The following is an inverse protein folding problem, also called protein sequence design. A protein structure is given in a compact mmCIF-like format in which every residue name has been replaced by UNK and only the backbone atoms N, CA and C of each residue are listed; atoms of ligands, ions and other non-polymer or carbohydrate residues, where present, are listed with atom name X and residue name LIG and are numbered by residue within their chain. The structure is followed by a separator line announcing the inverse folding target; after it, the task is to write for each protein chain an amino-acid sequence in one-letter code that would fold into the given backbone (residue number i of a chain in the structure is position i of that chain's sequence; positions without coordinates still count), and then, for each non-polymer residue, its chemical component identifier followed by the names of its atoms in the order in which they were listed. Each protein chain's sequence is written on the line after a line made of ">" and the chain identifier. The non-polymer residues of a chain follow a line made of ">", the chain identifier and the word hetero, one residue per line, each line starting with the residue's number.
data_IF_933936851908
#
_entry.id   IF_933936851908
#
_cell.length_a   1.000
_cell.length_b   1.000
_cell.length_c   1.000
_cell.angle_alpha   90.00
_cell.angle_beta   90.00
_cell.angle_gamma   90.00
#
_symmetry.space_group_name_H-M   'P 1'
#
loop_
_entity.id
_entity.type
_entity.pdbx_description
1 polymer ?
#
# COMPACT_ATOMS: atom_id res chain seq x y z
N UNK A 1 13.94 9.46 -51.65
CA UNK A 1 13.34 9.44 -50.31
C UNK A 1 14.03 9.61 -48.98
N UNK A 2 14.61 9.89 -48.33
CA UNK A 2 15.29 10.21 -46.72
C UNK A 2 15.18 8.45 -46.65
N UNK A 3 16.17 7.87 -46.15
CA UNK A 3 15.71 6.53 -45.08
C UNK A 3 14.78 7.06 -43.86
N UNK A 4 13.71 6.66 -43.96
CA UNK A 4 13.28 6.38 -42.23
C UNK A 4 13.52 5.59 -41.17
N UNK A 5 14.16 5.94 -39.97
CA UNK A 5 14.31 5.25 -39.06
C UNK A 5 13.04 4.62 -38.97
N UNK A 6 13.42 2.81 -38.55
CA UNK A 6 11.44 2.47 -38.14
C UNK A 6 11.16 2.76 -36.97
N UNK A 7 10.08 2.84 -36.45
CA UNK A 7 9.37 3.24 -35.20
C UNK A 7 9.71 2.86 -33.91
N UNK A 8 9.75 1.14 -33.96
CA UNK A 8 10.10 0.69 -32.94
C UNK A 8 11.65 1.01 -32.64
N UNK A 9 12.62 1.50 -33.20
CA UNK A 9 14.08 1.77 -32.75
C UNK A 9 14.02 3.17 -32.08
N UNK A 10 12.58 3.95 -33.14
CA UNK A 10 12.80 5.44 -31.90
C UNK A 10 12.13 4.79 -30.66
N UNK A 11 10.86 4.14 -30.21
CA UNK A 11 10.32 3.64 -28.95
C UNK A 11 11.24 3.32 -28.18
N UNK A 12 12.48 2.37 -28.35
CA UNK A 12 13.11 1.57 -28.46
C UNK A 12 14.26 2.97 -27.48
N UNK A 13 15.09 3.77 -28.25
CA UNK A 13 15.97 5.21 -28.07
C UNK A 13 15.10 6.22 -26.57
N UNK A 14 13.90 6.03 -26.88
CA UNK A 14 13.22 6.99 -25.63
C UNK A 14 12.80 5.95 -24.58
N UNK A 15 12.79 4.67 -24.84
CA UNK A 15 12.67 3.89 -23.79
C UNK A 15 13.98 3.63 -22.81
N UNK A 16 14.91 4.07 -22.74
CA UNK A 16 15.87 3.90 -22.81
C UNK A 16 16.69 5.22 -21.84
N UNK A 17 15.62 6.07 -22.39
CA UNK A 17 15.34 7.70 -21.91
C UNK A 17 14.69 7.29 -20.24
N UNK A 18 14.27 6.61 -19.83
CA UNK A 18 12.75 6.62 -19.11
C UNK A 18 12.95 7.38 -17.29
N UNK A 19 14.73 6.71 -17.25
CA UNK A 19 15.03 7.58 -15.68
C UNK A 19 15.60 9.66 -16.16
N UNK A 20 15.56 10.10 -17.27
CA UNK A 20 15.86 11.69 -17.51
C UNK A 20 14.63 12.00 -17.81
N UNK A 21 13.83 12.31 -17.29
CA UNK A 21 12.49 13.15 -17.74
C UNK A 21 12.98 14.29 -18.49
N UNK A 22 13.86 14.90 -18.24
CA UNK A 22 13.84 16.24 -18.84
C UNK A 22 14.60 16.05 -20.13
N UNK A 23 15.37 14.68 -20.76
CA UNK A 23 15.47 14.43 -21.96
C UNK A 23 13.85 13.69 -22.91
N UNK A 24 13.14 13.26 -21.85
CA UNK A 24 12.28 12.32 -22.61
C UNK A 24 11.28 13.90 -22.63
N UNK A 25 10.72 15.21 -21.83
CA UNK A 25 10.55 15.79 -22.12
C UNK A 25 10.60 16.73 -23.32
N UNK A 26 11.75 17.02 -23.99
CA UNK A 26 12.71 17.19 -25.20
C UNK A 26 12.67 16.48 -26.34
N UNK A 27 12.15 14.99 -25.98
CA UNK A 27 12.22 13.93 -26.91
C UNK A 27 10.42 13.74 -27.17
N UNK A 28 9.64 14.10 -26.87
CA UNK A 28 8.26 14.70 -26.46
C UNK A 28 7.65 15.91 -27.93
N UNK A 29 8.83 16.63 -27.49
CA UNK A 29 8.31 17.59 -28.39
C UNK A 29 9.18 17.80 -29.89
N UNK A 30 10.01 16.78 -30.13
CA UNK A 30 10.82 16.48 -31.75
C UNK A 30 9.69 16.13 -32.41
N UNK A 31 8.67 15.37 -32.36
CA UNK A 31 7.90 15.14 -33.70
C UNK A 31 6.62 14.00 -32.97
N UNK A 32 5.39 14.04 -33.28
CA UNK A 32 4.20 13.40 -32.81
C UNK A 32 4.65 11.77 -32.97
N UNK A 33 5.87 11.24 -33.23
CA UNK A 33 5.36 9.56 -32.88
C UNK A 33 6.32 9.35 -31.86
N UNK A 34 7.16 10.32 -31.51
CA UNK A 34 7.84 10.05 -30.05
C UNK A 34 7.20 10.62 -28.73
N UNK A 35 5.95 11.39 -29.11
CA UNK A 35 5.58 11.99 -27.80
C UNK A 35 4.51 11.26 -27.84
N UNK A 36 3.95 9.87 -27.83
CA UNK A 36 3.45 8.70 -27.37
C UNK A 36 4.08 7.62 -26.31
N UNK A 37 5.23 7.22 -26.20
CA UNK A 37 6.27 6.53 -25.57
C UNK A 37 7.24 7.72 -24.83
N UNK A 38 7.40 9.03 -25.07
CA UNK A 38 8.16 9.96 -23.95
C UNK A 38 6.89 9.84 -22.81
N UNK A 39 5.29 10.30 -23.32
CA UNK A 39 4.27 11.05 -22.46
C UNK A 39 4.20 9.22 -21.16
N UNK A 40 3.93 8.26 -22.15
CA UNK A 40 4.38 6.94 -21.19
C UNK A 40 4.73 6.75 -20.23
N UNK A 41 6.43 7.14 -20.35
CA UNK A 41 7.37 7.29 -19.20
C UNK A 41 7.19 8.36 -18.20
N UNK A 42 6.81 9.97 -18.89
CA UNK A 42 6.65 10.84 -18.43
C UNK A 42 5.62 11.03 -17.48
N UNK A 43 4.33 10.88 -17.62
CA UNK A 43 2.94 9.96 -16.80
C UNK A 43 2.48 8.82 -16.37
N UNK A 44 3.17 7.82 -16.67
CA UNK A 44 3.37 6.68 -16.44
C UNK A 44 2.79 6.87 -14.51
N UNK A 45 4.03 7.62 -14.01
CA UNK A 45 2.99 7.58 -12.39
C UNK A 45 2.99 9.01 -12.14
N UNK A 46 1.42 9.22 -11.18
CA UNK A 46 1.21 10.78 -11.12
C UNK A 46 1.52 10.67 -9.39
N UNK A 47 2.42 11.61 -8.90
CA UNK A 47 2.20 12.19 -7.29
C UNK A 47 1.85 12.68 -7.24
N UNK A 48 0.72 12.97 -5.99
CA UNK A 48 0.26 14.04 -5.49
C UNK A 48 0.42 14.45 -3.61
N UNK A 49 1.24 14.25 -3.34
CA UNK A 49 1.77 13.84 -1.98
C UNK A 49 2.26 15.53 -1.45
N UNK A 50 2.16 15.73 -0.96
CA UNK A 50 2.30 17.33 0.07
C UNK A 50 4.04 17.21 0.16
N UNK A 51 4.47 16.35 -0.09
CA UNK A 51 5.95 16.51 -0.54
C UNK A 51 6.82 18.04 -1.85
N UNK A 52 5.75 18.02 -2.69
CA UNK A 52 5.69 18.67 -3.67
C UNK A 52 4.80 20.02 -3.64
N UNK A 53 4.47 20.33 -2.14
CA UNK A 53 4.20 21.93 -1.27
C UNK A 53 2.68 22.04 -1.89
N UNK A 54 1.53 22.51 0.00
CA UNK A 54 0.65 22.66 -0.82
C UNK A 54 0.25 23.48 -1.72
N UNK A 55 0.52 24.55 -2.21
CA UNK A 55 0.06 25.13 -3.43
C UNK A 55 0.39 24.40 -4.74
N UNK A 56 1.45 23.85 -5.16
CA UNK A 56 1.20 22.90 -5.96
C UNK A 56 0.59 21.48 -6.08
N UNK A 57 -0.11 20.88 -4.74
CA UNK A 57 -1.51 19.68 -4.91
C UNK A 57 -2.40 20.48 -5.43
N UNK A 58 -2.98 21.22 -5.01
CA UNK A 58 -4.57 21.94 -5.37
C UNK A 58 -4.52 22.15 -6.82
N UNK A 59 -3.12 22.91 -7.29
CA UNK A 59 -3.19 23.22 -9.04
C UNK A 59 -2.98 21.87 -9.51
N UNK A 60 -2.06 20.98 -8.91
CA UNK A 60 -2.04 19.75 -9.52
C UNK A 60 -3.63 19.04 -10.09
N UNK A 61 -4.28 19.06 -8.89
CA UNK A 61 -5.26 18.69 -8.80
C UNK A 61 -6.12 18.92 -9.90
N UNK A 62 -6.18 20.29 -10.02
CA UNK A 62 -7.23 20.97 -10.93
C UNK A 62 -6.81 21.09 -11.99
N UNK A 63 -5.28 20.75 -12.43
CA UNK A 63 -5.02 20.72 -14.04
C UNK A 63 -5.35 19.20 -14.40
N UNK A 64 -5.04 18.45 -13.12
CA UNK A 64 -5.38 16.77 -13.73
C UNK A 64 -6.37 16.82 -14.36
N UNK A 65 -7.55 17.28 -13.41
CA UNK A 65 -9.07 17.49 -13.71
C UNK A 65 -9.77 18.28 -15.08
N UNK A 66 -8.81 19.23 -15.40
CA UNK A 66 -9.10 19.98 -16.59
C UNK A 66 -8.34 19.12 -17.64
N UNK A 67 -7.51 18.65 -17.82
CA UNK A 67 -6.98 17.18 -18.75
C UNK A 67 -7.41 16.05 -18.64
N UNK A 68 -8.36 15.61 -18.00
CA UNK A 68 -9.34 14.66 -17.76
C UNK A 68 -10.42 15.01 -18.37
N UNK A 69 -10.51 16.40 -18.57
CA UNK A 69 -11.88 17.21 -18.76
C UNK A 69 -12.01 17.32 -20.41
N UNK A 70 -10.70 17.34 -20.91
CA UNK A 70 -10.34 17.76 -22.01
C UNK A 70 -10.66 16.12 -23.13
N UNK A 71 -11.27 16.38 -24.41
CA UNK A 71 -11.82 15.39 -25.28
C UNK A 71 -10.35 14.92 -26.07
N UNK A 72 -9.94 15.74 -26.09
CA UNK A 72 -8.30 15.49 -26.59
C UNK A 72 -7.18 15.20 -26.46
N UNK A 73 -7.44 14.92 -24.88
CA UNK A 73 -5.85 14.51 -24.07
C UNK A 73 -5.77 13.24 -24.22
N UNK A 74 -4.60 12.84 -24.29
CA UNK A 74 -4.64 11.62 -24.41
C UNK A 74 -3.67 11.12 -23.35
N UNK A 75 -3.19 11.90 -22.65
CA UNK A 75 -2.53 11.58 -21.29
C UNK A 75 -3.36 10.46 -20.19
N UNK A 76 -4.48 10.58 -20.14
CA UNK A 76 -5.44 9.75 -19.23
C UNK A 76 -5.02 7.74 -19.44
N UNK A 77 -4.51 7.97 -21.02
CA UNK A 77 -4.17 6.25 -21.48
C UNK A 77 -2.82 5.93 -21.05
N UNK A 78 -2.01 6.95 -20.93
CA UNK A 78 -0.70 6.84 -20.06
C UNK A 78 -0.44 6.69 -18.68
N UNK A 79 -1.11 7.04 -17.85
CA UNK A 79 -1.30 7.26 -16.26
C UNK A 79 -1.59 5.75 -15.80
N UNK A 80 -0.77 5.14 -15.31
CA UNK A 80 -0.83 3.96 -14.58
C UNK A 80 -1.00 3.70 -13.29
N UNK A 81 -0.33 4.89 -12.38
CA UNK A 81 -0.18 4.78 -10.98
C UNK A 81 -0.40 6.28 -10.85
N UNK A 82 -1.54 6.02 -9.91
CA UNK A 82 -1.89 7.46 -9.04
C UNK A 82 -1.70 7.90 -7.58
N UNK A 83 -1.64 8.52 -7.32
CA UNK A 83 -1.33 8.95 -5.77
C UNK A 83 -1.46 9.90 -5.29
N UNK A 84 -2.59 10.08 -4.08
CA UNK A 84 -3.07 11.36 -3.38
C UNK A 84 -2.76 10.57 -1.90
N UNK A 85 -1.66 11.12 -1.49
CA UNK A 85 -1.31 11.44 -0.42
C UNK A 85 -1.89 12.34 0.43
N UNK A 86 -2.21 12.55 1.86
CA UNK A 86 -2.16 13.70 2.72
C UNK A 86 -1.69 12.91 3.60
N UNK A 87 -0.57 13.55 4.16
CA UNK A 87 0.29 13.34 5.66
C UNK A 87 -0.60 13.42 6.97
N UNK A 88 -0.86 12.49 7.54
CA UNK A 88 -1.97 12.20 8.95
C UNK A 88 -1.18 13.23 9.69
N UNK A 89 0.12 13.30 9.65
CA UNK A 89 1.56 13.78 10.71
C UNK A 89 1.13 15.11 10.69
N UNK A 90 1.27 15.34 9.45
CA UNK A 90 1.01 17.23 9.44
C UNK A 90 -0.01 17.99 10.74
N UNK A 91 -0.08 18.11 11.77
CA UNK A 91 -0.09 19.00 12.75
C UNK A 91 -1.26 20.15 12.45
N UNK A 92 -1.05 20.55 10.91
CA UNK A 92 -2.03 21.30 10.31
C UNK A 92 -3.37 21.39 9.43
N UNK A 93 -4.32 21.53 10.48
CA UNK A 93 -5.98 21.38 9.69
C UNK A 93 -6.19 20.65 8.76
N UNK A 94 -6.87 19.76 9.07
CA UNK A 94 -7.51 18.72 7.88
C UNK A 94 -7.78 19.46 6.73
N UNK A 95 -7.23 18.69 5.48
CA UNK A 95 -7.05 19.05 4.42
C UNK A 95 -8.31 18.55 3.76
N UNK A 96 -9.71 19.09 4.04
CA UNK A 96 -10.53 18.68 3.02
C UNK A 96 -10.02 18.77 1.49
N UNK A 97 -10.31 17.31 1.43
CA UNK A 97 -10.49 16.64 -0.18
C UNK A 97 -11.33 16.60 -0.66
N UNK A 98 -12.13 17.93 -0.76
CA UNK A 98 -12.59 18.24 -1.74
C UNK A 98 -12.16 18.63 -3.15
N UNK A 99 -11.33 18.82 -3.63
CA UNK A 99 -11.07 19.01 -4.68
C UNK A 99 -10.39 17.23 -5.36
N UNK A 100 -10.80 16.47 -4.25
CA UNK A 100 -10.23 14.69 -4.72
C UNK A 100 -11.82 14.37 -5.63
N UNK A 101 -12.60 14.84 -5.02
CA UNK A 101 -13.90 14.29 -5.24
C UNK A 101 -14.29 15.20 -6.37
N UNK A 102 -13.89 16.24 -6.83
CA UNK A 102 -13.93 16.71 -8.31
C UNK A 102 -13.46 16.05 -8.95
N UNK A 103 -12.67 15.27 -9.01
CA UNK A 103 -11.53 14.71 -9.84
C UNK A 103 -12.26 13.32 -9.74
N UNK A 104 -12.73 12.44 -8.96
CA UNK A 104 -12.93 11.35 -8.76
C UNK A 104 -13.96 10.88 -9.70
N UNK A 105 -15.30 11.13 -10.31
CA UNK A 105 -15.84 10.91 -11.39
C UNK A 105 -15.13 10.43 -12.28
N UNK A 106 -13.63 11.47 -12.82
CA UNK A 106 -13.24 11.45 -13.87
C UNK A 106 -12.38 10.12 -13.98
N UNK A 107 -11.68 9.98 -13.15
CA UNK A 107 -10.90 8.53 -12.84
C UNK A 107 -11.10 7.71 -13.64
N UNK A 108 -12.72 7.37 -14.04
CA UNK A 108 -13.07 6.13 -14.75
C UNK A 108 -12.59 6.18 -15.96
N UNK A 109 -12.10 7.37 -16.95
CA UNK A 109 -11.56 7.78 -17.52
C UNK A 109 -9.51 6.87 -18.43
N UNK A 110 -8.96 6.27 -16.61
CA UNK A 110 -7.77 6.44 -16.61
C UNK A 110 -8.00 4.61 -16.50
N UNK A 111 -8.45 4.46 -17.79
CA UNK A 111 -8.58 2.73 -18.56
C UNK A 111 -7.31 1.54 -17.38
N UNK A 112 -6.02 2.33 -17.83
CA UNK A 112 -4.52 1.72 -17.78
C UNK A 112 -4.50 1.79 -16.05
N UNK A 113 -5.32 2.45 -15.39
CA UNK A 113 -4.70 2.55 -13.87
C UNK A 113 -4.20 1.21 -13.37
N UNK A 114 -3.47 0.93 -12.96
CA UNK A 114 -3.22 -0.24 -12.27
C UNK A 114 -2.99 0.18 -10.50
N UNK A 115 -2.36 0.81 -9.96
CA UNK A 115 -2.00 1.27 -9.11
C UNK A 115 -2.98 2.74 -8.34
N UNK A 116 -3.85 2.63 -7.37
CA UNK A 116 -3.96 3.84 -7.01
C UNK A 116 -3.96 3.70 -5.49
N UNK A 117 -3.51 4.71 -5.03
CA UNK A 117 -3.50 5.32 -3.57
C UNK A 117 -3.62 6.36 -3.36
N UNK A 118 -4.83 6.12 -1.87
CA UNK A 118 -5.71 7.25 -1.28
C UNK A 118 -5.64 7.60 0.07
N UNK A 119 -6.42 8.56 0.83
CA UNK A 119 -6.11 8.78 2.04
C UNK A 119 -7.82 8.39 2.14
N UNK A 120 -8.63 8.43 1.09
CA UNK A 120 -9.77 8.11 1.73
C UNK A 120 -10.28 7.10 0.70
N UNK A 121 -11.56 6.73 0.82
CA UNK A 121 -12.03 5.59 0.17
C UNK A 121 -13.22 6.25 -0.82
N UNK A 122 -13.52 6.34 -2.25
CA UNK A 122 -14.56 6.09 -2.97
C UNK A 122 -14.99 5.19 -3.63
N UNK A 123 -15.64 4.29 -3.23
CA UNK A 123 -16.03 2.94 -3.47
C UNK A 123 -16.68 3.09 -4.66
N UNK A 124 -17.46 4.00 -5.13
CA UNK A 124 -18.46 4.37 -6.79
C UNK A 124 -17.02 4.18 -7.41
N UNK A 125 -15.86 4.99 -7.27
CA UNK A 125 -14.80 5.04 -8.74
C UNK A 125 -14.00 3.50 -8.67
N UNK A 126 -13.79 2.59 -7.67
CA UNK A 126 -13.42 1.53 -7.78
C UNK A 126 -14.14 0.47 -8.53
N UNK A 127 -15.42 0.53 -8.49
CA UNK A 127 -16.19 -0.24 -9.45
C UNK A 127 -15.61 0.04 -10.76
N UNK A 128 -15.64 1.39 -11.38
CA UNK A 128 -15.20 1.67 -12.75
C UNK A 128 -13.98 1.54 -13.34
N UNK A 129 -12.71 1.02 -12.64
CA UNK A 129 -11.52 0.49 -12.67
C UNK A 129 -11.16 -1.00 -12.88
N UNK A 130 -11.86 -1.33 -13.82
CA UNK A 130 -11.04 -2.98 -14.31
C UNK A 130 -9.98 -3.51 -13.99
N UNK A 131 -8.94 -2.56 -14.09
CA UNK A 131 -7.34 -3.23 -14.10
C UNK A 131 -7.02 -2.73 -12.90
N UNK A 132 -7.55 -2.15 -12.02
CA UNK A 132 -6.88 -1.67 -10.41
C UNK A 132 -6.30 -3.17 -10.03
N UNK A 133 -5.10 -3.23 -9.78
CA UNK A 133 -4.14 -4.55 -9.27
C UNK A 133 -3.96 -4.11 -7.93
N UNK A 134 -3.79 -3.18 -7.82
CA UNK A 134 -2.72 -2.62 -6.63
C UNK A 134 -3.51 -1.45 -5.58
N UNK A 135 -3.87 -1.18 -4.25
CA UNK A 135 -4.82 -0.28 -3.90
C UNK A 135 -3.91 0.26 -2.85
N UNK A 136 -3.64 1.23 -2.48
CA UNK A 136 -3.41 1.94 -1.24
C UNK A 136 -3.58 2.82 -0.22
N UNK A 137 -3.85 2.55 0.89
CA UNK A 137 -5.13 3.14 1.79
C UNK A 137 -4.63 4.14 2.94
N UNK A 138 -4.44 5.23 3.00
CA UNK A 138 -3.41 5.74 4.03
C UNK A 138 -4.52 6.50 4.90
N UNK A 139 -4.14 6.79 6.28
CA UNK A 139 -4.95 7.15 7.43
C UNK A 139 -6.76 6.96 7.35
N UNK A 140 -7.12 5.48 6.83
CA UNK A 140 -8.69 5.80 7.18
C UNK A 140 -9.30 4.73 8.00
N UNK A 141 -10.07 4.70 8.21
CA UNK A 141 -11.19 4.27 9.68
C UNK A 141 -11.39 2.93 9.01
N UNK A 142 -11.46 1.79 9.40
CA UNK A 142 -11.87 0.58 9.23
C UNK A 142 -13.28 0.84 9.17
N UNK A 143 -14.10 -0.25 8.36
CA UNK A 143 -16.07 0.47 8.79
C UNK A 143 -16.59 -0.33 7.58
N UNK A 144 -17.75 -0.42 7.96
CA UNK A 144 -18.34 -1.18 6.54
C UNK A 144 -18.25 -1.01 5.08
N UNK A 145 -18.11 0.30 4.99
CA UNK A 145 -17.50 0.46 3.77
C UNK A 145 -16.51 -0.80 2.80
N UNK A 146 -15.22 -0.68 4.16
CA UNK A 146 -14.09 -1.85 3.28
C UNK A 146 -14.77 -3.33 2.58
N UNK A 147 -16.16 -3.51 3.28
CA UNK A 147 -16.49 -5.13 2.77
C UNK A 147 -16.73 -4.70 1.38
N UNK A 148 -16.87 -3.82 0.63
CA UNK A 148 -17.51 -3.24 -0.66
C UNK A 148 -16.55 -3.78 -1.53
N UNK A 149 -14.85 -3.66 -1.00
CA UNK A 149 -14.24 -3.63 -1.76
C UNK A 149 -13.82 -4.83 -2.93
N UNK A 150 -14.65 -5.74 -2.02
CA UNK A 150 -14.35 -7.41 -2.80
C UNK A 150 -16.43 -7.26 -3.92
N UNK A 151 -16.62 -6.07 -4.00
CA UNK A 151 -17.58 -6.35 -4.96
C UNK A 151 -17.08 -5.23 -6.32
N UNK A 152 -16.16 -4.47 -5.51
CA UNK A 152 -16.04 -3.10 -6.36
C UNK A 152 -14.71 -3.57 -6.86
N UNK A 153 -13.54 -4.21 -6.33
CA UNK A 153 -12.53 -4.09 -7.34
C UNK A 153 -12.20 -5.87 -7.35
N UNK A 154 -13.01 -6.12 -8.60
CA UNK A 154 -12.24 -7.93 -8.54
C UNK A 154 -11.04 -8.32 -8.77
N UNK A 155 -10.21 -7.49 -9.77
CA UNK A 155 -8.96 -7.82 -10.18
C UNK A 155 -7.54 -7.26 -9.34
N UNK A 156 -8.17 -6.89 -7.99
CA UNK A 156 -7.50 -6.18 -6.51
C UNK A 156 -6.34 -7.83 -6.09
N UNK A 157 -5.43 -7.72 -6.16
CA UNK A 157 -4.27 -8.71 -6.12
C UNK A 157 -3.16 -7.81 -4.79
N UNK A 158 -3.09 -6.52 -4.61
CA UNK A 158 -2.12 -6.17 -3.66
C UNK A 158 -3.12 -4.88 -2.79
N UNK A 159 -3.09 -4.94 -1.66
CA UNK A 159 -3.98 -4.16 -0.99
C UNK A 159 -2.40 -3.56 0.12
N UNK A 160 -2.56 -2.52 0.13
CA UNK A 160 -1.75 -1.91 1.31
C UNK A 160 -2.94 -0.82 2.58
N UNK A 161 -2.32 -0.74 3.61
CA UNK A 161 -2.81 0.05 4.41
C UNK A 161 -1.57 0.71 5.06
N UNK A 162 -2.30 1.77 5.83
CA UNK A 162 -0.86 2.70 6.32
C UNK A 162 -2.16 3.60 7.22
N UNK A 163 -1.55 3.63 8.58
CA UNK A 163 -2.42 4.19 9.54
C UNK A 163 -4.17 4.06 9.40
N UNK A 164 -4.67 2.60 9.85
CA UNK A 164 -5.88 2.31 10.19
C UNK A 164 -6.40 2.57 11.25
N UNK A 165 -7.15 3.55 11.18
CA UNK A 165 -8.07 3.99 12.84
C UNK A 165 -9.32 3.08 12.35
N UNK A 166 -9.35 2.70 14.18
CA UNK A 166 -10.55 2.20 14.60
C UNK A 166 -11.79 3.08 14.89
N UNK A 167 -12.79 2.77 14.71
CA UNK A 167 -14.25 3.23 14.60
C UNK A 167 -14.78 2.80 15.99
N UNK A 168 -14.80 3.31 17.38
CA UNK A 168 -15.06 2.66 18.63
C UNK A 168 -16.11 1.85 18.84
N UNK A 169 -16.85 2.01 17.53
CA UNK A 169 -18.47 1.71 18.12
C UNK A 169 -19.02 0.92 16.58
N UNK A 170 -18.32 0.45 16.17
CA UNK A 170 -18.63 -0.25 15.00
C UNK A 170 -18.78 -1.92 15.57
N UNK A 171 -19.87 -2.20 15.76
CA UNK A 171 -19.80 -3.97 16.24
C UNK A 171 -20.65 -4.57 14.87
N UNK A 172 -19.21 -5.24 14.36
CA UNK A 172 -19.37 -5.92 12.96
C UNK A 172 -20.33 -7.09 13.96
N UNK A 173 -21.55 -6.74 13.92
CA UNK A 173 -22.72 -7.75 14.00
C UNK A 173 -22.69 -8.71 12.40
N UNK A 174 -22.57 -9.78 13.05
CA UNK A 174 -22.16 -10.83 11.57
C UNK A 174 -23.00 -11.15 10.88
N UNK A 175 -24.33 -10.69 10.52
CA UNK A 175 -25.37 -10.78 9.81
C UNK A 175 -25.34 -10.61 8.13
N UNK A 176 -25.14 -11.74 7.95
CA UNK A 176 -25.74 -12.37 6.78
C UNK A 176 -25.36 -11.87 5.36
N UNK A 177 -23.95 -10.54 5.39
CA UNK A 177 -23.53 -10.83 4.37
C UNK A 177 -22.43 -11.50 3.26
N UNK A 178 -23.07 -12.12 2.29
CA UNK A 178 -22.47 -12.45 1.28
C UNK A 178 -21.02 -12.25 0.92
N UNK A 179 -20.23 -13.16 1.57
CA UNK A 179 -18.53 -12.59 1.75
C UNK A 179 -18.13 -12.58 0.19
N UNK A 180 -17.91 -11.47 0.07
CA UNK A 180 -16.74 -11.03 -1.22
C UNK A 180 -16.13 -11.75 -1.30
N UNK A 181 -15.80 -12.92 -1.85
CA UNK A 181 -14.43 -13.51 -2.37
C UNK A 181 -13.80 -12.46 -3.47
N UNK A 182 -12.63 -12.07 -2.95
CA UNK A 182 -11.47 -11.24 -3.73
C UNK A 182 -10.48 -11.98 -3.69
N UNK A 183 -9.76 -12.07 -4.71
CA UNK A 183 -8.79 -12.46 -5.28
C UNK A 183 -7.09 -12.00 -4.48
N UNK A 184 -7.71 -11.74 -3.39
CA UNK A 184 -6.38 -10.74 -2.91
C UNK A 184 -5.25 -11.91 -2.67
N UNK A 185 -3.76 -11.60 -3.16
CA UNK A 185 -2.82 -12.44 -3.25
C UNK A 185 -2.09 -11.71 -1.63
N UNK A 186 -1.74 -10.32 -1.91
CA UNK A 186 -0.85 -9.65 -0.89
C UNK A 186 -1.32 -8.42 -0.14
N UNK A 187 -1.20 -8.66 1.41
CA UNK A 187 -2.41 -7.66 2.02
C UNK A 187 -0.84 -6.77 2.94
N UNK A 188 -0.79 -5.71 2.91
CA UNK A 188 0.48 -5.32 4.20
C UNK A 188 -0.65 -3.94 4.76
N UNK A 189 -0.31 -3.83 5.92
CA UNK A 189 -0.82 -3.05 6.78
C UNK A 189 0.48 -2.28 7.54
N UNK A 190 0.52 -1.35 7.66
CA UNK A 190 1.50 -0.41 8.56
C UNK A 190 0.76 0.29 9.42
N UNK A 191 1.32 0.11 10.65
CA UNK A 191 0.55 1.48 12.20
C UNK A 191 -0.37 0.40 12.41
N UNK A 192 -0.52 -1.00 12.28
CA UNK A 192 -1.57 -1.52 12.28
C UNK A 192 -2.34 -0.83 13.74
N UNK A 193 -3.77 -1.18 13.60
CA UNK A 193 -4.97 -1.36 15.01
C UNK A 193 -5.54 -2.71 14.43
N UNK A 194 -5.82 -3.33 15.71
CA UNK A 194 -6.29 -4.43 16.16
C UNK A 194 -8.04 -4.68 15.55
N UNK A 195 -8.44 -3.53 14.74
CA UNK A 195 -9.73 -3.13 14.05
C UNK A 195 -9.84 -3.82 12.85
N UNK A 196 -8.62 -3.98 12.54
CA UNK A 196 -8.15 -4.80 11.10
C UNK A 196 -8.47 -5.88 10.72
N UNK A 197 -8.50 -6.97 11.89
CA UNK A 197 -8.35 -8.53 11.85
C UNK A 197 -9.80 -8.59 11.69
N UNK A 198 -10.76 -8.09 12.78
CA UNK A 198 -11.92 -9.07 12.34
C UNK A 198 -12.62 -8.87 10.92
N UNK A 199 -11.72 -7.33 10.14
CA UNK A 199 -12.31 -7.12 8.69
C UNK A 199 -11.59 -8.07 7.91
N UNK A 200 -10.51 -8.56 7.65
CA UNK A 200 -10.32 -9.77 7.13
C UNK A 200 -10.95 -11.25 7.34
N UNK A 201 -11.53 -11.53 8.56
CA UNK A 201 -12.12 -12.60 8.99
C UNK A 201 -13.45 -12.75 8.32
N UNK A 202 -14.22 -11.41 7.92
CA UNK A 202 -15.58 -11.03 7.17
C UNK A 202 -15.15 -11.49 5.34
N UNK A 203 -14.13 -10.58 5.31
CA UNK A 203 -13.68 -10.44 3.74
C UNK A 203 -13.41 -12.12 2.74
N UNK A 204 -12.80 -13.04 3.68
CA UNK A 204 -12.16 -14.40 3.40
C UNK A 204 -11.41 -14.67 2.34
N UNK A 205 -10.11 -13.84 2.07
CA UNK A 205 -9.50 -13.71 0.59
C UNK A 205 -8.98 -15.15 0.21
N UNK A 206 -9.64 -15.59 -0.98
CA UNK A 206 -9.28 -16.88 -1.27
C UNK A 206 -7.85 -17.48 -1.55
N UNK A 207 -6.77 -16.39 -2.17
CA UNK A 207 -5.85 -17.21 -1.98
C UNK A 207 -4.30 -15.56 -1.62
N UNK A 208 -4.53 -15.62 -0.53
CA UNK A 208 -3.82 -15.12 0.41
C UNK A 208 -2.33 -15.57 0.34
N UNK A 209 -1.33 -15.12 -0.05
CA UNK A 209 0.21 -15.71 0.09
C UNK A 209 0.47 -14.37 1.03
N UNK A 210 1.04 -13.29 0.47
CA UNK A 210 1.57 -12.63 1.33
C UNK A 210 1.10 -11.98 2.65
N UNK A 211 0.97 -11.64 4.19
CA UNK A 211 0.28 -11.03 4.95
C UNK A 211 1.50 -10.27 5.70
N UNK A 212 1.90 -8.95 5.72
CA UNK A 212 2.49 -8.31 6.17
C UNK A 212 2.32 -6.97 7.00
N UNK A 213 2.11 -7.41 8.47
CA UNK A 213 1.54 -6.45 9.43
C UNK A 213 2.86 -6.22 10.04
N UNK A 214 3.10 -4.68 9.63
CA UNK A 214 4.31 -3.67 10.75
C UNK A 214 3.47 -3.35 11.60
N UNK A 215 4.35 -3.08 13.39
CA UNK A 215 3.76 -2.29 13.97
C UNK A 215 2.49 -3.24 15.04
N UNK A 216 2.81 -4.35 14.66
CA UNK A 216 1.85 -5.78 15.10
C UNK A 216 2.12 -5.60 16.74
N UNK A 217 0.82 -5.73 17.72
CA UNK A 217 0.73 -5.55 18.97
C UNK A 217 0.82 -6.99 19.24
N UNK A 218 1.50 -7.70 20.65
CA UNK A 218 0.84 -9.08 20.98
C UNK A 218 -0.72 -9.16 21.42
N UNK A 219 -1.46 -8.13 21.75
CA UNK A 219 -2.83 -7.87 21.91
C UNK A 219 -3.45 -8.76 21.02
N UNK A 220 -3.24 -8.26 19.53
CA UNK A 220 -3.52 -8.83 17.99
C UNK A 220 -4.04 -10.16 17.89
N UNK A 221 -2.94 -11.22 18.32
CA UNK A 221 -2.62 -12.32 18.45
C UNK A 221 -3.92 -13.05 18.63
N UNK A 222 -4.91 -12.89 19.47
CA UNK A 222 -6.01 -14.20 19.34
C UNK A 222 -6.90 -13.87 17.94
N UNK A 223 -6.94 -12.23 18.10
CA UNK A 223 -7.62 -12.12 16.14
C UNK A 223 -6.93 -12.91 15.08
N UNK A 224 -5.61 -12.61 15.35
CA UNK A 224 -4.98 -13.15 13.86
C UNK A 224 -5.50 -14.70 13.97
N UNK A 225 -5.38 -15.62 15.20
CA UNK A 225 -5.54 -17.03 15.17
C UNK A 225 -6.43 -17.53 14.55
N UNK A 226 -7.76 -16.50 15.39
CA UNK A 226 -9.20 -16.61 14.87
C UNK A 226 -9.10 -16.38 13.29
N UNK A 227 -8.46 -15.35 12.71
CA UNK A 227 -8.06 -15.85 11.00
C UNK A 227 -7.56 -16.71 10.19
N UNK A 228 -6.51 -17.13 10.71
CA UNK A 228 -5.67 -18.44 10.22
C UNK A 228 -6.76 -19.44 10.77
N UNK A 229 -7.30 -19.80 11.30
CA UNK A 229 -7.92 -20.86 11.86
C UNK A 229 -9.00 -21.16 10.95
N UNK A 230 -9.28 -20.24 9.79
CA UNK A 230 -10.95 -20.05 8.71
C UNK A 230 -10.07 -20.40 7.51
N UNK A 231 -11.07 -21.49 6.79
CA UNK A 231 -10.96 -21.51 4.94
C UNK A 231 -10.99 -19.83 4.61
N UNK A 232 -9.96 -20.15 3.67
CA UNK A 232 -9.16 -20.88 2.87
C UNK A 232 -7.89 -21.18 3.80
N UNK A 233 -7.35 -21.33 4.77
CA UNK A 233 -6.61 -21.34 5.27
C UNK A 233 -5.37 -19.91 5.32
N UNK A 234 -4.04 -20.40 6.42
CA UNK A 234 -2.88 -19.37 6.24
C UNK A 234 -2.44 -19.21 5.23
N UNK A 235 -1.86 -17.38 5.13
CA UNK A 235 -0.96 -17.40 3.93
C UNK A 235 0.42 -17.98 3.53
N UNK A 236 1.00 -18.20 2.62
CA UNK A 236 2.22 -18.96 2.11
C UNK A 236 3.25 -17.92 2.89
N UNK A 237 3.32 -16.70 3.06
CA UNK A 237 4.09 -16.28 3.87
C UNK A 237 3.11 -14.91 4.99
N UNK A 238 3.57 -14.96 6.47
CA UNK A 238 3.29 -14.22 7.54
C UNK A 238 4.42 -13.76 7.84
N UNK A 239 4.55 -12.16 7.48
CA UNK A 239 5.34 -11.38 8.39
C UNK A 239 4.65 -10.48 9.28
N UNK A 240 5.37 -10.33 10.59
CA UNK A 240 5.14 -9.55 11.60
C UNK A 240 6.42 -8.76 12.24
N UNK A 241 5.77 -7.27 11.94
CA UNK A 241 6.92 -6.21 12.50
C UNK A 241 6.57 -5.31 13.84
N UNK A 242 7.47 -6.21 15.10
CA UNK A 242 6.57 -5.88 16.79
C UNK A 242 7.35 -4.37 16.80
N UNK A 243 6.68 -3.68 17.45
CA UNK A 243 7.43 -2.81 18.18
C UNK A 243 8.32 -2.94 19.41
N UNK A 244 9.63 -2.59 19.46
CA UNK A 244 10.03 -2.88 20.63
C UNK A 244 9.25 -2.41 21.82
N UNK A 245 8.27 -1.77 22.57
CA UNK A 245 8.05 -1.46 23.63
C UNK A 245 7.11 -2.53 24.03
N UNK A 246 6.48 -3.59 22.88
CA UNK A 246 5.81 -4.87 23.27
C UNK A 246 6.75 -5.38 24.28
N UNK A 247 6.44 -5.36 25.42
CA UNK A 247 6.50 -6.18 26.62
C UNK A 247 5.92 -7.78 26.38
N UNK A 248 6.71 -8.76 25.97
CA UNK A 248 5.86 -10.23 25.73
C UNK A 248 5.99 -10.47 26.90
N UNK A 249 4.93 -11.16 27.63
CA UNK A 249 4.76 -11.11 28.92
C UNK A 249 4.81 -12.95 29.26
N UNK A 250 4.84 -13.25 30.07
CA UNK A 250 4.81 -14.98 30.07
C UNK A 250 3.35 -15.42 29.67
N UNK A 251 2.19 -14.92 29.97
CA UNK A 251 1.21 -15.14 29.17
C UNK A 251 1.03 -14.84 27.48
N UNK A 252 1.80 -14.45 27.13
CA UNK A 252 1.87 -14.39 25.29
C UNK A 252 2.20 -15.24 25.36
N UNK A 253 3.68 -16.29 25.92
CA UNK A 253 3.66 -16.94 25.66
C UNK A 253 2.60 -18.44 24.51
N UNK A 254 1.98 -18.79 25.56
CA UNK A 254 0.80 -19.21 25.12
C UNK A 254 -0.31 -19.13 24.10
N UNK A 255 -0.12 -17.40 23.67
CA UNK A 255 -0.79 -17.44 22.55
C UNK A 255 0.11 -17.47 21.14
N UNK A 256 1.49 -17.58 21.24
CA UNK A 256 2.60 -17.76 20.14
C UNK A 256 2.66 -18.87 19.81
N UNK A 257 2.24 -20.20 21.27
CA UNK A 257 2.51 -21.54 20.81
C UNK A 257 0.72 -21.56 20.00
N UNK A 258 -0.27 -21.05 19.98
CA UNK A 258 -1.08 -21.37 19.42
C UNK A 258 -1.20 -20.30 18.30
N UNK A 259 -0.33 -19.50 17.78
CA UNK A 259 -0.32 -19.23 16.84
C UNK A 259 0.70 -20.00 15.93
N UNK A 260 2.12 -20.87 15.92
CA UNK A 260 2.08 -21.07 15.39
C UNK A 260 1.35 -22.53 15.05
N UNK A 261 0.78 -23.06 16.15
CA UNK A 261 -0.19 -24.25 15.93
C UNK A 261 -1.28 -23.87 14.88
N UNK A 262 -1.52 -22.66 14.86
CA UNK A 262 -2.68 -22.09 13.58
C UNK A 262 -2.03 -22.01 12.46
N UNK A 263 -0.57 -22.11 12.28
CA UNK A 263 -0.01 -21.29 11.01
C UNK A 263 0.00 -22.32 10.07
N UNK A 264 0.29 -23.63 10.37
CA UNK A 264 0.16 -25.02 9.27
C UNK A 264 1.57 -25.07 9.26
N UNK A 265 2.11 -26.35 8.49
CA UNK A 265 3.67 -26.75 8.34
C UNK A 265 3.92 -25.74 6.87
N UNK A 266 3.35 -25.65 6.35
CA UNK A 266 3.35 -24.73 4.53
C UNK A 266 3.99 -23.18 4.93
N UNK A 267 3.27 -22.85 6.22
CA UNK A 267 3.53 -21.17 6.46
C UNK A 267 4.94 -21.01 6.57
N UNK A 268 5.32 -19.86 5.92
CA UNK A 268 6.15 -19.10 6.18
C UNK A 268 6.46 -18.15 7.20
N UNK A 269 6.90 -18.26 8.81
CA UNK A 269 6.77 -17.08 9.35
C UNK A 269 8.29 -16.42 9.83
N UNK A 270 7.95 -14.88 9.60
CA UNK A 270 8.83 -13.72 9.62
C UNK A 270 8.77 -12.63 10.68
N UNK A 271 9.57 -12.74 12.07
CA UNK A 271 9.23 -12.24 12.75
C UNK A 271 10.11 -11.34 13.02
N UNK A 272 10.17 -9.64 13.01
CA UNK A 272 11.22 -8.63 13.00
C UNK A 272 10.12 -7.60 14.45
N UNK A 273 11.64 -7.31 15.01
CA UNK A 273 11.35 -6.71 16.02
C UNK A 273 11.86 -5.53 15.61
N UNK A 274 11.42 -4.06 15.01
CA UNK A 274 11.10 -2.55 15.00
C UNK A 274 12.05 -1.69 16.15
N UNK A 275 13.18 -1.80 16.03
CA UNK A 275 13.57 -0.69 17.38
C UNK A 275 12.86 0.46 17.06
N UNK A 276 12.11 1.72 18.23
CA UNK A 276 11.63 2.64 18.07
C UNK A 276 12.51 3.64 17.91
N UNK A 277 12.43 5.23 17.09
CA UNK A 277 13.49 5.87 16.66
C UNK A 277 13.88 6.31 16.83
N UNK A 278 13.38 6.67 18.55
CA UNK A 278 13.86 7.09 19.53
C UNK A 278 15.01 6.43 20.65
N UNK A 279 15.13 4.90 20.37
CA UNK A 279 15.58 4.06 21.12
C UNK A 279 17.32 4.55 20.93
N UNK A 280 18.30 4.75 22.13
CA UNK A 280 19.25 5.02 22.41
C UNK A 280 20.30 4.04 21.92
N UNK A 281 21.14 3.97 21.00
CA UNK A 281 21.86 2.91 20.23
C UNK A 281 22.45 1.54 21.12
N UNK A 282 22.65 1.99 22.28
CA UNK A 282 23.52 1.05 22.76
C UNK A 282 22.76 0.11 23.67
N UNK A 283 21.22 0.58 23.76
CA UNK A 283 20.46 -0.63 24.48
C UNK A 283 19.82 -1.56 23.43
N UNK A 284 20.35 -1.87 22.21
CA UNK A 284 19.80 -2.98 21.26
C UNK A 284 20.49 -4.54 21.87
N UNK A 285 21.32 -4.40 22.65
CA UNK A 285 22.28 -5.64 22.86
C UNK A 285 21.24 -6.07 23.88
N UNK A 286 20.42 -5.42 24.83
CA UNK A 286 19.65 -5.92 26.03
C UNK A 286 18.26 -7.14 25.48
N UNK A 287 17.77 -6.16 24.21
CA UNK A 287 16.75 -6.85 23.31
C UNK A 287 17.22 -8.51 22.66
N UNK A 288 18.22 -8.77 22.56
CA UNK A 288 18.81 -9.79 22.09
C UNK A 288 18.74 -10.89 22.97
N UNK A 289 18.95 -10.62 24.48
CA UNK A 289 19.22 -11.97 24.98
C UNK A 289 17.67 -12.32 25.77
N UNK A 290 16.42 -11.70 25.85
CA UNK A 290 15.37 -12.00 26.33
C UNK A 290 14.62 -13.34 25.37
N UNK A 291 15.22 -12.82 24.03
CA UNK A 291 14.80 -14.03 22.89
C UNK A 291 15.48 -15.56 23.03
N UNK A 292 16.51 -15.66 23.62
CA UNK A 292 17.07 -16.56 23.10
C UNK A 292 16.68 -18.10 24.52
N UNK A 293 15.64 -17.73 25.05
CA UNK A 293 15.20 -18.17 26.04
C UNK A 293 13.81 -19.24 25.71
N UNK A 294 13.49 -19.19 24.75
CA UNK A 294 12.10 -19.81 24.08
C UNK A 294 12.20 -20.77 23.33
N UNK A 295 11.74 -21.99 23.64
CA UNK A 295 12.27 -23.35 22.52
C UNK A 295 11.25 -23.34 21.08
N UNK A 296 10.57 -22.13 20.92
CA UNK A 296 9.55 -22.10 20.11
C UNK A 296 10.42 -20.84 19.31
N UNK A 297 11.47 -19.64 19.67
CA UNK A 297 12.22 -19.37 18.41
C UNK A 297 13.64 -20.39 18.09
N UNK A 298 13.70 -21.51 18.08
CA UNK A 298 14.60 -22.32 17.88
C UNK A 298 13.34 -22.55 16.37
N UNK A 299 12.60 -23.06 16.50
CA UNK A 299 11.79 -23.36 15.15
C UNK A 299 11.60 -22.09 14.15
N UNK A 300 11.19 -20.85 14.70
CA UNK A 300 10.89 -19.94 13.98
C UNK A 300 12.09 -19.32 13.35
N UNK A 301 12.72 -19.35 12.24
CA UNK A 301 13.40 -18.86 11.58
C UNK A 301 14.09 -16.96 11.84
N UNK A 302 14.33 -16.78 13.23
CA UNK A 302 13.89 -15.37 13.37
C UNK A 302 15.51 -14.69 12.60
N UNK A 303 15.20 -14.13 11.37
CA UNK A 303 15.94 -13.06 10.52
C UNK A 303 16.24 -12.18 11.10
N UNK A 304 17.05 -11.61 11.73
CA UNK A 304 17.96 -10.57 11.79
C UNK A 304 17.05 -9.02 11.93
N UNK A 305 17.53 -8.46 13.43
CA UNK A 305 16.90 -6.95 13.77
C UNK A 305 17.51 -6.09 12.81
N UNK A 306 16.60 -5.23 11.47
CA UNK A 306 17.27 -4.98 10.51
C UNK A 306 16.57 -3.19 11.25
N UNK A 307 17.36 -2.52 11.20
CA UNK A 307 17.88 -1.08 11.59
C UNK A 307 17.45 -0.59 10.54
N UNK A 308 15.84 0.11 10.50
CA UNK A 308 15.40 0.79 9.23
C UNK A 308 15.66 2.32 9.50
N UNK A 309 17.02 2.67 8.60
CA UNK A 309 16.98 4.15 8.49
C UNK A 309 16.18 4.79 7.07
N UNK A 310 15.50 5.48 7.71
CA UNK A 310 14.66 6.25 6.38
C UNK A 310 15.57 6.62 5.34
N UNK A 311 15.61 6.44 4.29
CA UNK A 311 15.86 6.97 2.97
C UNK A 311 16.55 8.55 2.91
N UNK A 312 17.87 9.01 3.87
CA UNK A 312 18.25 10.40 3.55
C UNK A 312 18.60 10.83 2.38
N UNK A 313 17.15 11.82 2.25
CA UNK A 313 17.43 12.77 0.95
C UNK A 313 18.47 13.77 1.82
N UNK A 314 19.34 13.76 0.98
CA UNK A 314 20.53 14.28 0.95
C UNK A 314 20.54 14.93 -0.33
N UNK A 315 19.84 16.21 0.12
CA UNK A 315 19.41 17.29 -0.87
C UNK A 315 21.00 17.96 -0.47
N UNK A 316 22.08 17.49 -2.19
CA UNK A 316 23.15 18.19 -2.29
C UNK A 316 23.09 19.22 -2.87
N UNK A 317 22.96 20.60 -1.98
CA UNK A 317 23.29 21.63 -2.13
C UNK A 317 24.65 21.83 -2.20
N UNK A 318 25.71 22.37 -3.68
CA UNK A 318 26.44 22.82 -4.15
C UNK A 318 26.69 22.90 -5.39
N UNK A 319 26.74 24.27 -5.35
CA UNK A 319 27.14 25.24 -6.68
C UNK A 319 26.13 25.45 -7.48
#
# INVERSE_FOLDING_TARGET
>A
MPPRLPHELCDLIVDFLHADTAALGRCALVCRGWIATSRYHLFAHIDMSPSTGRRSISRAVTLLNDLLASSHSTLPLSIRNLEFYNNPDSDSDHFSLSPLCVVLPKIVQLRHLKELSLSELPFQVLSALPRLETLRLYGITAGRGLLRLGKCAPSLRFLAFDSVYAVPHVNFTMETCIRPTIALSTIHIRRSSIVFLPWLLLVSPTRLRVLDIDEFAPAEIPALIGYLSRPPGPPEHLRLALQVECRITEDDVCLWERLADALGDDTRLDVIVIAGEDAPLDDKSQHHFLWSSFPLLARLNLLTLVSRQPPSTQVDAQV
#
